data_IF_320730745400
#
_entry.id   IF_320730745400
#
_cell.length_a   1.000
_cell.length_b   1.000
_cell.length_c   1.000
_cell.angle_alpha   90.00
_cell.angle_beta   90.00
_cell.angle_gamma   90.00
#
_symmetry.space_group_name_H-M   'P 1'
#
loop_
_entity.id
_entity.type
_entity.pdbx_description
1 polymer ?
#
# COMPACT_ATOMS: atom_id res chain seq x y z
N UNK A 1 -20.66 -3.18 6.12
CA UNK A 1 -19.17 -2.35 6.24
C UNK A 1 -18.21 -2.88 7.21
N UNK A 2 -16.70 -2.89 6.88
CA UNK A 2 -16.10 -3.69 8.06
C UNK A 2 -15.31 -2.68 9.08
N UNK A 3 -15.38 -2.39 9.61
CA UNK A 3 -15.03 -1.27 10.85
C UNK A 3 -13.61 -2.17 11.32
N UNK A 4 -12.49 -1.07 11.03
CA UNK A 4 -11.26 -1.27 12.10
C UNK A 4 -11.09 0.71 13.07
N UNK A 5 -10.73 0.03 14.14
CA UNK A 5 -10.41 1.07 14.51
C UNK A 5 -10.73 2.27 14.49
N UNK A 6 -12.73 2.38 14.60
CA UNK A 6 -13.29 3.43 14.81
C UNK A 6 -13.18 4.47 13.11
N UNK A 7 -12.62 3.30 11.95
CA UNK A 7 -12.69 3.75 10.69
C UNK A 7 -13.65 2.16 9.99
N UNK A 8 -14.88 3.01 9.26
CA UNK A 8 -15.50 2.12 8.11
C UNK A 8 -15.21 2.16 6.36
N UNK A 9 -15.03 1.07 6.22
CA UNK A 9 -14.46 0.45 4.92
C UNK A 9 -15.46 -0.06 4.25
N UNK A 10 -16.12 0.42 3.01
CA UNK A 10 -17.23 -0.32 1.95
C UNK A 10 -16.34 -1.97 1.24
N UNK A 11 -15.26 -1.83 1.25
CA UNK A 11 -14.37 -3.02 0.87
C UNK A 11 -13.97 -4.08 2.26
N UNK A 12 -14.07 -5.01 1.57
CA UNK A 12 -13.35 -6.31 2.64
C UNK A 12 -12.35 -6.84 2.37
N UNK A 13 -11.75 -6.27 1.17
CA UNK A 13 -10.15 -6.77 0.23
C UNK A 13 -9.13 -5.72 0.96
N UNK A 14 -8.44 -6.77 1.61
CA UNK A 14 -6.95 -5.89 1.87
C UNK A 14 -6.16 -6.28 0.89
N UNK A 15 -4.91 -5.35 -0.08
CA UNK A 15 -3.90 -5.44 -0.70
C UNK A 15 -2.73 -5.45 -0.15
N UNK A 16 -1.69 -6.35 -0.79
CA UNK A 16 -0.57 -5.62 -0.33
C UNK A 16 0.18 -5.53 -1.87
N UNK A 17 1.87 -4.22 -1.41
CA UNK A 17 2.70 -3.71 -2.45
C UNK A 17 3.40 -4.37 -2.82
N UNK A 18 3.66 -5.82 -2.56
CA UNK A 18 4.90 -6.41 -3.05
C UNK A 18 4.67 -7.40 -4.21
N UNK A 19 5.94 -7.91 -4.72
CA UNK A 19 5.38 -8.89 -6.12
C UNK A 19 5.07 -8.15 -7.29
N UNK A 20 4.78 -6.47 -7.34
CA UNK A 20 4.13 -6.45 -8.84
C UNK A 20 5.37 -6.11 -9.63
N UNK A 21 4.98 -6.20 -10.88
CA UNK A 21 6.32 -6.41 -12.26
C UNK A 21 6.77 -4.96 -11.87
N UNK A 22 6.09 -3.31 -12.02
CA UNK A 22 6.61 -2.54 -11.63
C UNK A 22 5.83 -1.17 -10.70
N UNK A 23 6.31 -0.79 -10.40
CA UNK A 23 4.93 0.58 -9.51
C UNK A 23 3.49 0.96 -10.32
N UNK A 24 4.03 1.24 -11.44
CA UNK A 24 2.70 1.45 -12.54
C UNK A 24 1.48 0.05 -12.62
N UNK A 25 1.93 -1.12 -12.66
CA UNK A 25 1.05 -2.09 -12.50
C UNK A 25 0.51 -2.22 -11.14
N UNK A 26 1.21 -2.28 -9.79
CA UNK A 26 0.95 -2.22 -8.85
C UNK A 26 -0.55 -0.91 -8.46
N UNK A 27 -0.09 -0.15 -8.65
CA UNK A 27 -1.09 1.26 -8.73
C UNK A 27 -2.36 1.52 -9.46
N UNK A 28 -2.46 0.23 -10.71
CA UNK A 28 -3.43 -0.08 -12.04
C UNK A 28 -3.85 -0.90 -11.16
N UNK A 29 -3.45 -2.34 -10.47
CA UNK A 29 -3.64 -3.16 -9.68
C UNK A 29 -4.63 -2.63 -8.45
N UNK A 30 -4.39 -1.94 -7.47
CA UNK A 30 -4.94 -1.49 -6.71
C UNK A 30 -6.09 -0.17 -6.95
N UNK A 31 -5.91 0.36 -7.64
CA UNK A 31 -7.14 0.80 -8.44
C UNK A 31 -8.30 0.14 -8.71
N UNK A 32 -7.65 -0.74 -9.34
CA UNK A 32 -9.05 -1.55 -10.35
C UNK A 32 -9.47 -2.63 -9.01
N UNK A 33 -8.60 -3.02 -7.61
CA UNK A 33 -9.25 -3.90 -6.98
C UNK A 33 -10.16 -2.99 -6.43
N UNK A 34 -10.77 -2.06 -6.05
CA UNK A 34 -11.70 -1.40 -5.32
C UNK A 34 -11.25 -1.55 -3.69
N UNK A 35 -10.23 -2.21 -3.36
CA UNK A 35 -9.20 -1.96 -1.70
C UNK A 35 -9.15 -0.58 -1.63
N UNK A 36 -9.41 -0.58 0.00
CA UNK A 36 -9.51 0.50 0.73
C UNK A 36 -8.72 0.54 1.88
N UNK A 37 -7.74 -0.51 2.03
CA UNK A 37 -6.64 -0.72 2.62
C UNK A 37 -5.55 -1.26 1.91
N UNK A 38 -4.42 -0.57 2.14
CA UNK A 38 -3.35 -1.49 1.71
C UNK A 38 -1.91 -1.27 2.71
N UNK A 39 -1.54 -2.75 1.98
CA UNK A 39 -0.31 -3.14 3.02
C UNK A 39 1.27 -2.94 2.88
N UNK A 40 1.69 -2.38 3.61
CA UNK A 40 3.36 -2.47 3.16
C UNK A 40 4.08 -3.37 4.23
N UNK A 41 5.07 -3.07 4.25
CA UNK A 41 6.26 -3.24 5.01
C UNK A 41 7.18 -2.10 5.57
N UNK A 42 7.56 -2.70 6.41
CA UNK A 42 8.75 -1.40 7.21
C UNK A 42 9.76 -2.03 6.99
N UNK A 43 10.90 -1.84 6.90
CA UNK A 43 12.11 -1.54 6.59
C UNK A 43 12.93 -0.76 7.57
N UNK A 44 14.34 -1.49 7.80
CA UNK A 44 14.81 -0.14 8.59
C UNK A 44 15.97 -0.03 7.51
N UNK A 45 16.19 0.92 7.40
CA UNK A 45 16.76 2.01 6.21
C UNK A 45 18.34 2.13 7.54
N UNK A 46 19.48 1.69 6.74
CA UNK A 46 20.73 1.97 7.45
C UNK A 46 20.89 3.34 7.26
N UNK A 47 21.66 3.91 8.61
CA UNK A 47 21.74 5.15 8.52
C UNK A 47 22.52 5.75 7.11
N UNK A 48 22.09 6.26 5.93
CA UNK A 48 22.85 7.07 5.07
C UNK A 48 21.17 7.03 3.96
N UNK A 49 20.21 6.85 3.72
CA UNK A 49 19.55 6.37 2.77
C UNK A 49 18.19 7.19 2.78
N UNK A 50 17.62 8.23 2.32
CA UNK A 50 16.19 8.60 2.10
C UNK A 50 15.52 7.56 1.24
N UNK A 51 15.58 6.33 1.30
CA UNK A 51 14.94 5.59 0.77
C UNK A 51 13.33 5.18 0.92
N UNK A 52 13.09 5.13 2.19
CA UNK A 52 11.43 5.94 2.71
C UNK A 52 10.58 6.23 2.10
N UNK A 53 11.42 7.45 1.83
CA UNK A 53 10.50 8.70 0.93
C UNK A 53 9.57 8.46 -0.02
N UNK A 54 10.59 7.88 -1.16
CA UNK A 54 10.25 7.38 -2.45
C UNK A 54 9.15 6.80 -2.56
N UNK A 55 8.81 5.62 -1.65
CA UNK A 55 7.58 4.81 -1.64
C UNK A 55 6.80 5.49 -1.70
N UNK A 56 6.63 6.29 -0.72
CA UNK A 56 5.48 7.61 0.22
C UNK A 56 5.13 8.28 -1.01
N UNK A 57 6.18 8.54 -2.19
CA UNK A 57 5.78 9.56 -3.47
C UNK A 57 5.02 8.52 -4.60
N UNK A 58 4.63 7.42 -4.05
CA UNK A 58 3.63 6.62 -5.30
C UNK A 58 2.60 6.94 -4.38
N UNK A 59 1.81 6.19 -3.46
CA UNK A 59 0.70 6.47 -3.42
C UNK A 59 0.02 7.25 -2.91
#
# INVERSE_FOLDING_TARGET
MLTFYSKQFSSRLLIGTALYPSPAIMQTAIRASGAQIVTVSLRREAAGGKSGDAFWSLI
#
